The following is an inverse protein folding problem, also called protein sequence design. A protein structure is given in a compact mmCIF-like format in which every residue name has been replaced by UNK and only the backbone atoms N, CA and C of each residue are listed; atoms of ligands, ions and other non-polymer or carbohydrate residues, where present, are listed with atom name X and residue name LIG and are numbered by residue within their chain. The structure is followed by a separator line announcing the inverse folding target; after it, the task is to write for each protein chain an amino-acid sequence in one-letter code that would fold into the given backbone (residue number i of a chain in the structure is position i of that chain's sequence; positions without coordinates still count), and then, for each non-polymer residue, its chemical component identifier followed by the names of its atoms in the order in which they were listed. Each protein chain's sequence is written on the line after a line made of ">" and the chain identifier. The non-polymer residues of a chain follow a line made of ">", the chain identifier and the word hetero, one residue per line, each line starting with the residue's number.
data_IF_971293896732
#
_entry.id   IF_971293896732
#
_cell.length_a   1.000
_cell.length_b   1.000
_cell.length_c   1.000
_cell.angle_alpha   90.00
_cell.angle_beta   90.00
_cell.angle_gamma   90.00
#
_symmetry.space_group_name_H-M   'P 1'
#
loop_
_entity.id
_entity.type
_entity.pdbx_description
1 polymer ?
#
# COMPACT_ATOMS: atom_id res chain seq x y z
N UNK A 1 -30.92 27.19 -23.74
CA UNK A 1 -29.48 26.68 -23.70
C UNK A 1 -29.29 26.70 -21.93
N UNK A 2 -28.79 25.35 -21.57
CA UNK A 2 -27.65 25.20 -20.54
C UNK A 2 -26.38 25.35 -20.42
N UNK A 3 -25.62 26.46 -20.40
CA UNK A 3 -24.48 26.24 -20.37
C UNK A 3 -23.62 25.43 -19.02
N UNK A 4 -24.09 24.39 -19.03
CA UNK A 4 -23.79 23.36 -17.57
C UNK A 4 -22.37 22.33 -18.37
N UNK A 5 -22.44 22.01 -19.91
CA UNK A 5 -21.85 20.94 -20.34
C UNK A 5 -20.09 20.90 -20.60
N UNK A 6 -20.23 21.68 -20.75
CA UNK A 6 -18.28 21.80 -20.69
C UNK A 6 -17.65 21.76 -19.68
N UNK A 7 -18.00 22.68 -18.48
CA UNK A 7 -17.21 22.23 -17.19
C UNK A 7 -17.60 20.96 -16.45
N UNK A 8 -18.67 19.95 -16.63
CA UNK A 8 -18.76 19.14 -15.83
C UNK A 8 -18.24 17.84 -16.93
N UNK A 9 -18.23 18.13 -18.11
CA UNK A 9 -17.22 17.07 -19.17
C UNK A 9 -15.42 17.51 -18.74
N UNK A 10 -15.27 18.32 -18.67
CA UNK A 10 -14.11 19.12 -18.24
C UNK A 10 -13.97 17.90 -16.91
N UNK A 11 -14.96 18.37 -16.02
CA UNK A 11 -14.75 17.67 -14.38
C UNK A 11 -14.73 16.02 -14.54
N UNK A 12 -15.54 15.23 -15.18
CA UNK A 12 -15.26 14.29 -15.90
C UNK A 12 -14.15 13.59 -16.30
N UNK A 13 -13.20 14.59 -17.10
CA UNK A 13 -12.05 14.13 -17.36
C UNK A 13 -10.96 13.86 -16.38
N UNK A 14 -11.44 14.73 -15.59
CA UNK A 14 -10.19 15.05 -14.42
C UNK A 14 -10.72 14.03 -13.67
N UNK A 15 -11.73 13.69 -13.23
CA UNK A 15 -12.38 12.49 -12.35
C UNK A 15 -11.74 10.81 -13.24
N UNK A 16 -11.95 10.76 -14.33
CA UNK A 16 -11.44 9.47 -14.98
C UNK A 16 -10.21 9.49 -14.76
N UNK A 17 -9.21 10.61 -15.46
CA UNK A 17 -7.98 10.49 -15.34
C UNK A 17 -6.74 10.58 -13.45
N UNK A 18 -7.90 10.91 -13.03
CA UNK A 18 -7.57 10.65 -11.33
C UNK A 18 -7.61 9.18 -11.44
N UNK A 19 -8.82 8.67 -11.07
CA UNK A 19 -9.38 7.70 -11.28
C UNK A 19 -8.59 5.88 -11.85
N UNK A 20 -7.61 6.45 -13.31
CA UNK A 20 -6.78 6.02 -14.03
C UNK A 20 -5.88 6.03 -13.69
N UNK A 21 -4.72 6.82 -12.89
CA UNK A 21 -3.81 6.79 -12.21
C UNK A 21 -3.98 6.26 -10.89
N UNK A 22 -4.84 5.88 -10.02
CA UNK A 22 -4.92 5.81 -8.95
C UNK A 22 -5.60 3.74 -9.00
N UNK A 23 -6.21 3.47 -10.33
CA UNK A 23 -6.02 2.04 -11.33
C UNK A 23 -4.99 1.98 -11.46
N UNK A 24 -3.58 2.40 -11.56
CA UNK A 24 -2.08 2.07 -12.31
C UNK A 24 -1.41 1.45 -11.18
N UNK A 25 -1.73 1.82 -9.69
CA UNK A 25 -0.99 1.15 -8.61
C UNK A 25 -1.54 0.04 -7.81
N UNK A 26 -3.08 0.06 -8.71
CA UNK A 26 -3.81 -1.55 -8.32
C UNK A 26 -4.15 -2.44 -8.88
N UNK A 27 -3.12 -3.77 -8.82
CA UNK A 27 -3.43 -5.06 -9.50
C UNK A 27 -4.78 -5.48 -10.13
N UNK A 28 -4.66 -6.01 -11.63
CA UNK A 28 -5.70 -6.24 -12.02
C UNK A 28 -6.80 -7.29 -11.78
N UNK A 29 -6.21 -8.21 -10.99
CA UNK A 29 -7.10 -9.65 -10.28
C UNK A 29 -7.17 -9.09 -9.21
N UNK A 30 -7.42 -7.24 -8.76
CA UNK A 30 -8.11 -6.93 -7.37
C UNK A 30 -8.82 -5.70 -8.32
N UNK A 31 -8.58 -5.22 -9.14
CA UNK A 31 -9.37 -4.19 -9.86
C UNK A 31 -11.07 -4.52 -9.88
N UNK A 32 -10.98 -5.58 -10.78
CA UNK A 32 -12.61 -6.15 -10.56
C UNK A 32 -13.03 -5.67 -9.34
N UNK A 33 -12.82 -5.76 -8.12
CA UNK A 33 -13.33 -5.28 -6.81
C UNK A 33 -13.69 -4.04 -6.57
N UNK A 34 -12.63 -3.36 -7.00
CA UNK A 34 -12.80 -1.82 -7.10
C UNK A 34 -13.69 -1.36 -8.09
N UNK A 35 -13.92 -1.86 -9.19
CA UNK A 35 -14.56 -1.49 -10.52
C UNK A 35 -16.10 -0.57 -10.42
N UNK A 36 -16.77 -1.30 -9.45
CA UNK A 36 -17.82 -1.30 -8.61
C UNK A 36 -17.92 0.46 -7.94
N UNK A 37 -17.12 0.84 -7.18
CA UNK A 37 -16.82 1.73 -6.44
C UNK A 37 -17.00 3.14 -7.36
N UNK A 38 -18.23 4.27 -7.07
CA UNK A 38 -18.58 5.26 -7.82
C UNK A 38 -17.65 5.96 -7.75
N UNK A 39 -17.32 6.45 -6.08
CA UNK A 39 -16.48 7.58 -5.70
C UNK A 39 -14.93 7.36 -5.36
N UNK A 40 -13.98 8.50 -5.83
CA UNK A 40 -12.92 8.26 -5.40
C UNK A 40 -12.48 8.29 -4.26
N UNK A 41 -13.23 9.11 -3.34
CA UNK A 41 -12.89 8.65 -1.34
C UNK A 41 -13.00 7.39 -1.32
N UNK A 42 -14.53 6.61 -1.64
CA UNK A 42 -14.50 5.07 -1.39
C UNK A 42 -13.40 3.98 -2.29
N UNK A 43 -12.77 4.49 -3.09
CA UNK A 43 -12.08 3.88 -4.05
C UNK A 43 -10.60 3.90 -2.89
N UNK A 44 -10.10 5.10 -2.67
CA UNK A 44 -9.16 5.37 -1.46
C UNK A 44 -9.28 4.31 -0.26
N UNK A 45 -10.24 5.16 0.47
CA UNK A 45 -10.49 3.87 1.09
C UNK A 45 -10.33 2.40 1.28
N UNK A 46 -10.88 1.55 0.07
CA UNK A 46 -11.22 0.70 -0.15
C UNK A 46 -9.69 0.18 -0.33
N UNK A 47 -8.92 0.85 -0.69
CA UNK A 47 -7.60 0.24 -1.47
C UNK A 47 -6.24 0.37 0.30
N UNK A 48 -6.74 1.62 0.95
CA UNK A 48 -6.02 1.58 2.27
C UNK A 48 -6.28 0.42 3.01
N UNK A 49 -7.49 -0.10 3.34
CA UNK A 49 -7.84 -1.08 4.24
C UNK A 49 -7.49 -2.45 3.65
N UNK A 50 -7.66 -2.85 2.21
CA UNK A 50 -6.45 -3.50 1.63
C UNK A 50 -5.12 -3.43 1.53
N UNK A 51 -4.42 -2.58 1.58
CA UNK A 51 -3.24 -2.41 1.83
C UNK A 51 -2.82 -2.84 3.45
N UNK A 52 -3.69 -2.42 4.45
CA UNK A 52 -3.51 -2.43 6.02
C UNK A 52 -3.88 -4.19 5.92
N UNK A 53 -5.10 -4.59 5.78
CA UNK A 53 -4.83 -6.10 5.90
C UNK A 53 -4.08 -6.98 5.04
N UNK A 54 -3.22 -6.84 4.17
CA UNK A 54 -2.23 -7.34 3.27
C UNK A 54 -0.63 -7.06 4.43
N UNK A 55 -0.47 -5.64 4.89
CA UNK A 55 0.47 -5.62 5.91
C UNK A 55 0.29 -6.18 7.12
N UNK A 56 -0.57 -6.13 7.94
CA UNK A 56 -0.99 -7.12 9.06
C UNK A 56 -0.74 -8.95 8.90
N UNK A 57 -1.11 -9.44 7.47
CA UNK A 57 -0.90 -10.55 7.29
C UNK A 57 0.84 -10.69 6.95
N UNK A 58 1.47 -9.89 6.70
CA UNK A 58 2.60 -9.66 5.97
C UNK A 58 4.04 -9.69 7.50
N UNK A 59 3.41 -8.60 8.38
CA UNK A 59 3.96 -8.32 9.58
C UNK A 59 4.04 -9.77 10.50
N UNK A 60 2.72 -10.22 10.21
CA UNK A 60 2.39 -11.49 11.85
C UNK A 60 3.41 -12.92 11.03
N UNK A 61 3.68 -12.68 9.70
CA UNK A 61 4.22 -13.96 9.17
C UNK A 61 6.04 -13.93 9.36
N UNK A 62 6.36 -12.32 9.28
CA UNK A 62 7.42 -11.97 9.29
C UNK A 62 7.85 -11.90 10.80
N UNK A 63 7.24 -11.35 11.64
CA UNK A 63 7.34 -11.80 13.05
C UNK A 63 7.47 -13.19 13.91
N UNK A 64 6.90 -14.48 12.90
CA UNK A 64 6.70 -15.47 13.39
C UNK A 64 8.31 -16.60 13.32
N UNK A 65 8.79 -15.74 11.56
CA UNK A 65 10.14 -15.83 10.99
C UNK A 65 11.58 -15.50 11.94
N UNK A 66 11.14 -14.73 12.25
CA UNK A 66 11.94 -13.61 13.33
C UNK A 66 11.90 -14.51 14.64
N UNK A 67 10.93 -14.72 15.55
CA UNK A 67 11.00 -15.54 16.30
C UNK A 67 11.51 -16.80 15.99
N UNK A 68 10.97 -18.00 14.79
CA UNK A 68 12.27 -19.09 14.68
C UNK A 68 13.48 -18.96 14.43
N UNK A 69 13.97 -18.22 14.07
CA UNK A 69 15.38 -17.66 13.78
C UNK A 69 15.86 -17.63 14.78
N UNK A 70 15.64 -16.29 15.52
CA UNK A 70 16.53 -16.13 17.07
C UNK A 70 16.27 -17.41 18.11
N UNK A 71 15.21 -18.42 18.04
CA UNK A 71 15.33 -19.96 18.41
C UNK A 71 16.64 -20.73 17.91
N UNK A 72 16.86 -20.34 16.96
CA UNK A 72 18.42 -21.03 15.74
C UNK A 72 19.38 -20.42 16.54
N UNK A 73 19.19 -19.22 17.07
CA UNK A 73 20.57 -18.84 17.56
C UNK A 73 21.22 -17.63 16.76
N UNK A 74 20.35 -17.62 16.03
CA UNK A 74 20.67 -16.59 14.26
C UNK A 74 19.87 -14.88 15.14
N UNK A 75 21.08 -13.95 15.00
CA UNK A 75 21.07 -12.81 15.90
C UNK A 75 21.32 -12.45 14.05
N UNK A 76 19.41 -11.24 13.71
CA UNK A 76 18.97 -10.74 12.88
C UNK A 76 19.23 -9.48 12.87
N UNK A 77 19.50 -8.28 12.30
CA UNK A 77 19.51 -7.20 12.62
C UNK A 77 18.20 -6.18 12.29
N UNK A 78 17.92 -5.36 12.92
CA UNK A 78 16.80 -4.52 12.83
C UNK A 78 16.41 -4.28 11.58
N UNK A 79 17.59 -3.56 10.79
CA UNK A 79 17.59 -3.60 9.51
C UNK A 79 17.58 -4.97 8.44
N UNK A 80 17.93 -5.60 8.69
CA UNK A 80 17.44 -6.54 7.91
C UNK A 80 16.01 -7.34 8.01
N UNK A 81 15.43 -7.12 8.70
CA UNK A 81 14.62 -7.63 9.19
C UNK A 81 13.22 -6.74 8.97
N UNK A 82 13.68 -5.00 8.66
CA UNK A 82 12.75 -4.05 8.10
C UNK A 82 13.06 -4.27 6.40
N UNK A 83 14.01 -4.29 5.96
CA UNK A 83 14.17 -4.83 4.50
C UNK A 83 13.40 -5.93 4.17
N UNK A 84 13.58 -6.84 4.98
CA UNK A 84 12.48 -8.04 4.23
C UNK A 84 10.81 -8.12 4.46
N UNK A 85 10.25 -7.08 5.89
CA UNK A 85 9.09 -6.64 5.52
C UNK A 85 8.78 -5.36 4.05
N UNK A 86 9.83 -4.56 4.13
CA UNK A 86 9.62 -4.08 2.25
C UNK A 86 9.84 -4.39 1.36
N UNK A 87 9.87 -5.68 1.26
CA UNK A 87 10.28 -6.51 0.53
C UNK A 87 9.39 -7.34 -0.37
N UNK A 88 9.15 -8.40 1.67
CA UNK A 88 7.77 -8.93 1.44
C UNK A 88 6.13 -7.99 0.76
N UNK A 89 6.45 -6.53 0.98
CA UNK A 89 5.26 -5.70 0.62
C UNK A 89 5.50 -6.01 -0.80
N UNK A 90 4.12 -6.81 -1.13
CA UNK A 90 3.87 -6.73 -2.90
C UNK A 90 4.52 -5.80 -3.65
N UNK A 91 4.99 -6.57 -4.64
CA UNK A 91 5.67 -5.65 -5.66
C UNK A 91 4.52 -4.02 -6.20
N UNK A 92 3.39 -4.88 -6.44
CA UNK A 92 1.91 -4.05 -6.97
C UNK A 92 1.82 -2.59 -5.95
N UNK A 93 2.31 -2.39 -4.74
CA UNK A 93 2.78 -1.07 -3.76
C UNK A 93 3.99 -0.81 -3.89
N UNK A 94 5.51 -0.66 -4.27
CA UNK A 94 6.54 -0.63 -4.84
C UNK A 94 6.46 0.51 -5.26
N UNK A 95 5.91 1.34 -5.83
CA UNK A 95 5.76 2.98 -6.04
C UNK A 95 5.46 3.81 -4.48
N UNK A 96 4.45 2.92 -3.94
CA UNK A 96 4.32 3.61 -2.50
C UNK A 96 5.67 3.32 -1.81
N UNK A 97 5.83 2.09 -1.60
CA UNK A 97 6.58 1.10 -0.95
C UNK A 97 8.19 1.63 -0.90
N UNK A 98 8.75 2.46 -2.37
CA UNK A 98 10.06 2.95 -2.61
C UNK A 98 10.07 4.54 -1.97
N UNK A 99 8.98 5.02 -2.30
CA UNK A 99 8.79 6.38 -1.53
C UNK A 99 8.76 6.47 -0.10
N UNK A 100 7.99 5.03 0.97
CA UNK A 100 8.22 5.06 2.02
C UNK A 100 9.60 4.33 2.57
N UNK A 101 10.17 3.45 2.18
CA UNK A 101 11.61 3.17 1.81
C UNK A 101 12.59 4.63 1.91
N UNK A 102 12.57 5.50 1.74
CA UNK A 102 12.99 6.63 1.52
C UNK A 102 12.97 7.42 2.27
N UNK A 103 11.78 7.20 3.36
CA UNK A 103 11.28 8.67 4.48
C UNK A 103 11.36 7.88 5.82
N UNK A 104 11.43 6.21 5.61
CA UNK A 104 11.17 5.52 7.14
C UNK A 104 12.96 5.43 7.38
N UNK A 105 13.20 5.88 8.44
CA UNK A 105 14.42 5.62 9.26
C UNK A 105 14.16 3.69 9.62
N UNK A 106 15.50 3.34 8.78
CA UNK A 106 15.36 1.70 8.60
C UNK A 106 16.29 1.42 9.86
N UNK A 107 16.83 1.92 10.67
CA UNK A 107 17.17 1.69 12.34
C UNK A 107 16.15 1.56 13.26
N UNK A 108 14.91 1.76 12.87
CA UNK A 108 14.11 1.77 13.71
C UNK A 108 13.48 0.42 14.50
N UNK A 109 12.66 0.33 15.45
CA UNK A 109 12.25 -0.97 15.63
C UNK A 109 11.16 -1.80 14.34
N UNK A 110 11.11 -2.53 14.12
CA UNK A 110 9.62 -2.95 13.63
C UNK A 110 8.38 -3.36 13.55
N UNK A 111 8.05 -2.33 14.86
CA UNK A 111 6.79 -2.04 15.61
C UNK A 111 6.33 -0.60 14.99
N UNK A 112 7.71 0.06 15.23
CA UNK A 112 7.50 1.55 14.69
C UNK A 112 7.39 1.85 13.59
N UNK A 113 8.19 0.99 12.04
CA UNK A 113 8.23 1.15 10.90
C UNK A 113 6.50 0.57 10.49
N UNK A 114 6.32 -0.39 10.88
CA UNK A 114 4.80 -1.22 10.83
C UNK A 114 3.60 0.28 11.00
N UNK A 115 3.56 0.66 12.39
CA UNK A 115 2.74 2.14 12.76
C UNK A 115 3.15 2.83 11.64
N UNK A 116 4.04 3.16 11.30
CA UNK A 116 4.25 4.81 10.18
C UNK A 116 3.81 4.20 8.83
N UNK A 117 3.57 2.56 8.35
CA UNK A 117 3.44 2.01 7.56
C UNK A 117 1.76 2.18 7.00
N UNK A 118 1.33 2.37 8.47
CA UNK A 118 -0.51 2.13 8.87
C UNK A 118 -1.15 3.56 8.53
#
# INVERSE_FOLDING_TARGET
>A
MPIKTIEEKAQRRLEVKARSTSMMGIPNEHQLNFNSIKNDKQLLEAVENRFGAMLDQTFDRLQKLVSQLELLGEKLSQEDVNQELLKSLSPEYNTHAVVWRNKADLDTSIDDLYHNLK
#
